data_IF_488019423814
#
_entry.id   IF_488019423814
#
_cell.length_a   1.000
_cell.length_b   1.000
_cell.length_c   1.000
_cell.angle_alpha   90.00
_cell.angle_beta   90.00
_cell.angle_gamma   90.00
#
_symmetry.space_group_name_H-M   'P 1'
#
loop_
_entity.id
_entity.type
_entity.pdbx_description
1 polymer ?
#
# COMPACT_ATOMS: atom_id res chain seq x y z
N UNK A 1 21.06 -47.25 28.03
CA UNK A 1 19.54 -46.61 28.09
C UNK A 1 19.73 -44.82 28.83
N UNK A 2 20.39 -45.08 30.24
CA UNK A 2 19.96 -44.08 31.16
C UNK A 2 21.23 -42.74 30.42
N UNK A 3 22.20 -43.27 29.42
CA UNK A 3 22.47 -41.94 28.55
C UNK A 3 21.97 -41.06 27.28
N UNK A 4 21.08 -42.01 27.00
CA UNK A 4 19.91 -41.54 25.89
C UNK A 4 18.72 -40.78 26.75
N UNK A 5 18.98 -40.92 27.96
CA UNK A 5 17.63 -40.13 28.58
C UNK A 5 17.70 -38.88 28.88
N UNK A 6 19.70 -39.19 29.62
CA UNK A 6 20.06 -37.80 30.08
C UNK A 6 20.52 -36.74 28.77
N UNK A 7 20.69 -37.04 27.69
CA UNK A 7 21.09 -36.36 26.51
C UNK A 7 19.40 -35.75 26.07
N UNK A 8 18.51 -36.48 25.94
CA UNK A 8 16.94 -36.03 25.64
C UNK A 8 16.34 -34.89 26.53
N UNK A 9 17.24 -34.83 28.01
CA UNK A 9 16.42 -34.05 28.98
C UNK A 9 17.40 -33.03 28.58
N UNK A 10 17.99 -32.78 28.48
CA UNK A 10 19.48 -31.76 28.14
C UNK A 10 19.15 -30.86 26.89
N UNK A 11 18.27 -31.91 25.62
CA UNK A 11 17.89 -31.33 24.41
C UNK A 11 16.57 -30.52 24.83
N UNK A 12 15.67 -31.21 25.86
CA UNK A 12 14.76 -30.43 25.81
C UNK A 12 14.79 -29.24 26.50
N UNK A 13 16.08 -29.30 27.33
CA UNK A 13 16.12 -28.18 28.29
C UNK A 13 16.11 -27.02 27.74
N UNK A 14 17.10 -27.00 26.43
CA UNK A 14 18.31 -26.12 25.80
C UNK A 14 16.93 -25.34 24.50
N UNK A 15 15.46 -26.17 23.91
CA UNK A 15 14.71 -25.67 23.14
C UNK A 15 14.39 -24.77 23.08
N UNK A 16 13.99 -24.15 24.54
CA UNK A 16 13.88 -22.55 24.68
C UNK A 16 14.44 -21.58 24.40
N UNK A 17 15.54 -21.62 24.29
CA UNK A 17 17.08 -20.79 24.29
C UNK A 17 17.13 -20.37 22.93
N UNK A 18 16.86 -21.79 21.94
CA UNK A 18 17.03 -22.12 20.38
C UNK A 18 15.92 -20.82 19.86
N UNK A 19 14.99 -21.78 20.13
CA UNK A 19 13.53 -20.77 19.93
C UNK A 19 13.96 -19.20 19.59
N UNK A 20 14.03 -18.41 21.11
CA UNK A 20 14.53 -17.23 21.46
C UNK A 20 15.60 -16.73 20.19
N UNK A 21 16.65 -17.56 20.11
CA UNK A 21 17.57 -16.99 19.40
C UNK A 21 16.88 -16.90 17.92
N UNK A 22 16.49 -18.45 17.77
CA UNK A 22 15.81 -17.97 16.16
C UNK A 22 14.69 -16.80 15.86
N UNK A 23 14.17 -16.42 17.14
CA UNK A 23 12.90 -15.31 17.15
C UNK A 23 14.12 -14.02 16.66
N UNK A 24 15.25 -13.51 17.56
CA UNK A 24 15.96 -12.58 17.37
C UNK A 24 16.16 -12.45 15.85
N UNK A 25 17.31 -13.55 15.50
CA UNK A 25 17.65 -13.30 14.25
C UNK A 25 16.76 -13.08 13.07
N UNK A 26 15.59 -13.93 13.08
CA UNK A 26 14.44 -13.47 11.99
C UNK A 26 13.72 -12.04 12.10
N UNK A 27 14.04 -11.60 13.38
CA UNK A 27 13.40 -10.55 13.72
C UNK A 27 14.02 -8.81 13.12
N UNK A 28 15.60 -9.78 13.20
CA UNK A 28 16.74 -8.79 12.56
C UNK A 28 17.13 -8.55 11.37
N UNK A 29 16.92 -10.22 10.45
CA UNK A 29 16.56 -10.16 9.03
C UNK A 29 15.33 -9.39 8.58
N UNK A 30 13.97 -9.23 9.33
CA UNK A 30 13.20 -8.86 8.78
C UNK A 30 13.09 -7.65 8.91
N UNK A 31 13.61 -7.12 9.70
CA UNK A 31 13.70 -5.27 10.16
C UNK A 31 15.00 -5.11 9.25
N UNK A 32 16.13 -5.54 8.57
CA UNK A 32 16.61 -5.18 7.34
C UNK A 32 16.13 -5.43 5.83
N UNK A 33 15.18 -6.05 6.03
CA UNK A 33 14.62 -6.24 4.39
C UNK A 33 13.69 -5.18 4.48
N UNK A 34 12.86 -4.79 5.47
CA UNK A 34 11.59 -3.58 5.65
C UNK A 34 12.59 -2.70 5.52
N UNK A 35 13.67 -2.13 5.68
CA UNK A 35 14.14 -0.94 5.53
C UNK A 35 15.01 -0.51 4.35
N UNK A 36 15.64 -2.34 3.53
CA UNK A 36 15.62 -1.87 2.02
C UNK A 36 14.84 -2.10 1.10
N UNK A 37 13.62 -2.64 1.63
CA UNK A 37 11.89 -2.59 0.71
C UNK A 37 11.64 -0.81 0.83
N UNK A 38 12.08 -0.41 2.11
CA UNK A 38 11.55 1.11 2.15
C UNK A 38 12.22 1.92 1.42
N UNK A 39 13.66 1.96 1.26
CA UNK A 39 14.53 2.80 0.58
C UNK A 39 14.52 2.34 -1.03
N UNK A 40 14.10 1.39 -1.22
CA UNK A 40 13.77 0.89 -2.49
C UNK A 40 12.28 1.56 -3.64
N UNK A 41 11.01 1.55 -2.03
CA UNK A 41 9.61 2.22 -2.18
C UNK A 41 9.93 3.88 -2.57
N UNK A 42 11.43 4.31 -1.47
CA UNK A 42 11.33 5.85 -1.79
C UNK A 42 12.34 5.87 -2.96
N UNK A 43 13.40 5.01 -3.58
CA UNK A 43 13.93 5.67 -4.84
C UNK A 43 13.07 5.49 -6.04
N UNK A 44 12.03 4.51 -6.10
CA UNK A 44 10.83 4.50 -7.23
C UNK A 44 10.06 5.44 -6.70
N UNK A 45 9.69 5.82 -6.15
CA UNK A 45 9.19 7.12 -5.92
C UNK A 45 9.43 8.46 -7.28
N UNK A 46 10.08 8.24 -8.10
CA UNK A 46 10.00 8.92 -8.94
C UNK A 46 8.52 9.14 -9.65
N UNK A 47 8.12 10.01 -9.48
CA UNK A 47 6.79 10.39 -9.95
C UNK A 47 6.71 10.17 -11.22
N UNK A 48 6.19 8.82 -11.89
CA UNK A 48 5.92 8.26 -13.21
C UNK A 48 4.73 9.31 -13.43
N UNK A 49 5.15 10.06 -14.56
CA UNK A 49 4.07 10.29 -15.39
C UNK A 49 3.87 9.33 -16.46
N UNK A 50 2.06 8.85 -16.29
CA UNK A 50 2.37 8.59 -17.61
C UNK A 50 0.74 8.40 -18.44
N UNK A 51 0.29 8.16 -19.58
CA UNK A 51 -0.72 8.90 -20.30
C UNK A 51 -2.02 7.84 -19.78
N UNK A 52 -3.31 9.10 -20.35
CA UNK A 52 -4.36 8.29 -20.32
C UNK A 52 -5.06 7.10 -20.27
N UNK A 53 -4.37 6.49 -20.58
CA UNK A 53 -4.58 4.94 -21.19
C UNK A 53 -4.44 4.09 -19.87
N UNK A 54 -2.89 4.53 -19.57
CA UNK A 54 -2.23 3.63 -18.59
C UNK A 54 -3.22 4.16 -16.82
N UNK A 55 -3.53 5.42 -16.61
CA UNK A 55 -4.18 5.69 -16.00
C UNK A 55 -5.61 5.25 -15.80
N UNK A 56 -6.47 4.98 -16.91
CA UNK A 56 -7.14 4.44 -16.76
C UNK A 56 -7.72 2.81 -16.46
N UNK A 57 -6.60 2.26 -17.03
CA UNK A 57 -6.39 0.30 -16.61
C UNK A 57 -6.16 1.01 -14.97
N UNK A 58 -4.77 1.85 -14.66
CA UNK A 58 -4.58 1.36 -12.84
C UNK A 58 -5.75 1.74 -12.05
N UNK A 59 -6.60 2.89 -12.52
CA UNK A 59 -8.00 3.38 -11.33
C UNK A 59 -9.58 2.16 -11.88
N UNK A 60 -9.66 1.71 -12.97
CA UNK A 60 -10.44 0.78 -13.40
C UNK A 60 -11.42 1.63 -13.45
N UNK A 61 -11.14 2.85 -14.18
CA UNK A 61 -12.35 4.15 -14.51
C UNK A 61 -12.10 4.10 -15.98
N UNK A 62 -13.10 4.52 -16.45
CA UNK A 62 -13.53 5.12 -18.19
C UNK A 62 -12.79 6.71 -17.91
N UNK A 63 -11.98 6.29 -19.44
CA UNK A 63 -11.68 8.33 -20.17
C UNK A 63 -12.76 9.75 -19.75
N UNK A 64 -14.06 9.42 -20.18
CA UNK A 64 -14.94 9.95 -19.68
C UNK A 64 -15.26 10.20 -18.03
N UNK A 65 -14.61 9.45 -16.98
CA UNK A 65 -15.31 9.64 -15.71
C UNK A 65 -13.66 10.94 -15.20
N UNK A 66 -12.44 9.97 -15.56
CA UNK A 66 -11.27 10.89 -15.52
C UNK A 66 -11.38 12.45 -16.41
N UNK A 67 -11.89 12.58 -17.10
CA UNK A 67 -12.03 13.67 -17.76
C UNK A 67 -12.92 14.52 -16.77
N UNK A 68 -13.91 14.11 -16.57
CA UNK A 68 -15.15 14.74 -15.51
C UNK A 68 -13.80 15.12 -14.28
N UNK A 69 -13.25 14.16 -14.03
CA UNK A 69 -12.65 14.63 -12.51
C UNK A 69 -11.77 16.01 -12.77
N UNK A 70 -11.19 15.90 -14.18
CA UNK A 70 -9.91 16.80 -14.28
C UNK A 70 -10.70 18.41 -14.70
N UNK A 71 -11.69 18.29 -15.15
CA UNK A 71 -12.86 19.74 -15.44
C UNK A 71 -13.59 19.64 -13.84
N UNK A 72 -13.46 19.44 -13.05
CA UNK A 72 -14.25 19.29 -11.08
C UNK A 72 -15.66 19.39 -11.34
N UNK A 73 -16.24 18.32 -12.53
CA UNK A 73 -17.86 17.97 -12.36
C UNK A 73 -18.10 17.25 -11.34
N UNK A 74 -17.20 16.41 -10.95
CA UNK A 74 -17.83 15.65 -9.57
C UNK A 74 -17.27 16.67 -8.62
N UNK A 75 -18.36 17.09 -7.83
CA UNK A 75 -18.14 17.44 -6.63
C UNK A 75 -17.05 16.57 -5.44
N UNK A 76 -15.92 17.44 -5.07
CA UNK A 76 -15.41 16.88 -3.96
C UNK A 76 -13.89 16.33 -4.62
N UNK A 77 -14.02 16.21 -6.06
CA UNK A 77 -12.98 15.63 -7.06
C UNK A 77 -12.69 16.41 -7.93
N UNK A 78 -11.21 17.25 -7.65
CA UNK A 78 -10.21 17.41 -8.74
C UNK A 78 -9.01 16.74 -8.44
N UNK A 79 -8.59 16.71 -10.04
CA UNK A 79 -7.28 15.70 -9.78
C UNK A 79 -6.45 16.58 -10.97
N UNK A 80 -6.78 18.06 -11.39
CA UNK A 80 -6.26 18.52 -12.25
C UNK A 80 -4.57 19.03 -11.46
N UNK A 81 -4.37 18.77 -10.00
CA UNK A 81 -3.06 19.05 -9.61
C UNK A 81 -1.69 18.07 -9.82
N UNK A 82 -2.11 16.61 -10.26
CA UNK A 82 -1.38 15.36 -10.76
C UNK A 82 -1.37 15.19 -12.09
N UNK A 83 -1.81 16.41 -12.70
CA UNK A 83 -1.53 16.49 -14.17
C UNK A 83 -0.58 17.37 -15.11
N UNK A 84 0.85 16.68 -15.73
CA UNK A 84 1.31 17.75 -16.41
C UNK A 84 1.44 17.69 -17.73
N UNK A 85 0.95 18.94 -18.18
CA UNK A 85 1.07 19.76 -19.41
C UNK A 85 2.21 19.50 -20.56
N UNK A 86 2.22 19.22 -21.50
CA UNK A 86 3.73 19.29 -21.90
C UNK A 86 2.98 19.16 -23.60
N UNK A 87 3.00 20.39 -24.05
CA UNK A 87 1.84 20.96 -25.51
C UNK A 87 0.61 20.26 -24.95
N UNK A 88 0.39 20.18 -26.36
CA UNK A 88 -0.66 18.94 -26.51
C UNK A 88 -1.23 17.57 -25.47
N UNK A 89 0.21 17.31 -25.16
CA UNK A 89 -0.16 16.02 -24.36
C UNK A 89 -0.24 16.42 -22.40
N UNK A 90 -0.97 15.61 -22.43
CA UNK A 90 -1.44 15.50 -20.39
C UNK A 90 -0.45 14.17 -20.11
N UNK A 91 0.35 14.19 -19.01
CA UNK A 91 0.40 13.34 -18.33
C UNK A 91 0.01 12.82 -16.99
N UNK A 92 -0.26 12.43 -16.42
CA UNK A 92 -0.69 11.78 -15.31
C UNK A 92 0.13 11.22 -13.88
N UNK A 93 0.16 11.54 -13.20
CA UNK A 93 0.77 11.19 -11.88
C UNK A 93 -0.33 10.03 -11.17
N UNK A 94 -0.15 8.74 -11.72
CA UNK A 94 -1.25 7.84 -10.97
C UNK A 94 -1.35 7.48 -9.71
N UNK A 95 0.05 7.45 -9.37
CA UNK A 95 0.07 7.15 -7.78
C UNK A 95 -0.27 8.26 -6.75
N UNK A 96 -0.14 9.28 -7.14
CA UNK A 96 -0.96 10.25 -6.25
C UNK A 96 -2.06 10.62 -6.82
N UNK A 97 -2.88 10.24 -7.70
CA UNK A 97 -4.40 10.23 -7.98
C UNK A 97 -4.91 8.90 -7.18
N UNK A 98 -4.37 7.74 -7.02
CA UNK A 98 -4.66 6.65 -6.54
C UNK A 98 -4.28 7.37 -4.73
N UNK A 99 -3.52 7.36 -4.63
CA UNK A 99 -3.76 8.32 -2.99
C UNK A 99 -4.71 8.99 -2.55
N UNK A 100 -5.04 9.84 -3.20
CA UNK A 100 -6.05 10.99 -3.22
C UNK A 100 -7.34 10.37 -3.58
N UNK A 101 -7.68 9.26 -4.22
CA UNK A 101 -8.77 8.47 -4.08
C UNK A 101 -9.27 8.31 -2.63
N UNK A 102 -7.99 7.19 -2.80
CA UNK A 102 -7.61 6.47 -1.21
C UNK A 102 -8.26 7.29 -0.21
N UNK A 103 -8.12 8.42 0.52
CA UNK A 103 -8.28 9.23 0.95
C UNK A 103 -9.45 10.43 1.15
N UNK A 104 -10.23 10.28 -0.13
CA UNK A 104 -11.44 10.55 -0.18
C UNK A 104 -12.52 9.46 0.74
N UNK A 105 -11.99 7.94 0.08
CA UNK A 105 -12.99 7.09 0.31
C UNK A 105 -12.83 6.79 2.04
N UNK A 106 -11.52 6.82 2.49
CA UNK A 106 -11.81 6.93 4.34
C UNK A 106 -12.07 7.68 4.43
N UNK A 107 -12.18 9.17 4.42
CA UNK A 107 -12.87 10.51 4.50
C UNK A 107 -14.37 9.91 4.80
N UNK A 108 -14.59 9.53 3.59
CA UNK A 108 -16.14 9.09 2.91
C UNK A 108 -16.62 8.21 4.25
N UNK A 109 -15.72 6.84 4.15
CA UNK A 109 -15.92 6.19 5.35
C UNK A 109 -16.11 6.71 6.52
N UNK A 110 -15.07 7.50 7.28
CA UNK A 110 -14.83 8.28 8.48
C UNK A 110 -16.33 9.07 8.71
N UNK A 111 -16.90 9.78 7.88
CA UNK A 111 -17.76 10.77 7.72
C UNK A 111 -18.72 10.08 7.59
N UNK A 112 -19.01 8.98 6.83
CA UNK A 112 -20.58 8.09 6.08
C UNK A 112 -20.84 6.95 7.10
N UNK A 113 -20.28 6.72 8.30
CA UNK A 113 -20.88 5.36 9.00
C UNK A 113 -22.69 6.10 9.85
N UNK A 114 -22.84 7.12 9.36
CA UNK A 114 -23.56 7.80 9.70
C UNK A 114 -25.20 7.03 9.09
N UNK A 115 -24.79 7.13 7.89
CA UNK A 115 -25.90 6.56 6.70
C UNK A 115 -26.26 5.43 5.81
N UNK A 116 -24.84 4.73 6.11
CA UNK A 116 -24.75 3.17 5.28
C UNK A 116 -25.35 2.31 6.40
N UNK A 117 -25.92 2.41 7.50
CA UNK A 117 -25.66 1.38 8.60
C UNK A 117 -27.55 0.93 8.73
N UNK A 118 -28.35 0.89 7.94
CA UNK A 118 -29.39 0.93 7.52
C UNK A 118 -29.45 -0.04 6.41
N UNK A 119 -28.88 -0.56 5.70
CA UNK A 119 -28.65 -1.60 4.56
C UNK A 119 -28.12 -3.00 4.83
N UNK A 120 -28.96 -3.75 6.00
CA UNK A 120 -28.50 -5.51 6.12
C UNK A 120 -29.08 -5.64 4.88
N UNK A 121 -28.83 -6.54 4.01
CA UNK A 121 -29.10 -7.57 3.06
C UNK A 121 -30.63 -7.25 2.47
#
# INVERSE_FOLDING_TARGET
MLYNQLAQEQIIQLMPYIEELVKMEVNKAMSNYSKLYEQDLKRTAKVQYSSIQELCIAIGKTRQQVYNWEMGKVQGLDISSFIKKSGRFKRYDIEGIRLYLEKLIDHAERFGSSRFSKRKV
#
